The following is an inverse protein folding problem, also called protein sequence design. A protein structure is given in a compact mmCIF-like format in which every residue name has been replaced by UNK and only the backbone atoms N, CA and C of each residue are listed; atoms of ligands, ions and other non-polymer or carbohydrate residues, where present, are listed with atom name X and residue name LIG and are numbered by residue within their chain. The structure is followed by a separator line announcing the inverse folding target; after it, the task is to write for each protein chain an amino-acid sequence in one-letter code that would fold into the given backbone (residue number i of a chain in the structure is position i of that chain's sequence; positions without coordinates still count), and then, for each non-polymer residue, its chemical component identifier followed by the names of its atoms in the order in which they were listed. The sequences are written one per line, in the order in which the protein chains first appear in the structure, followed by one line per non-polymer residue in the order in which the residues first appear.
data_IF_083576760668
#
_entry.id   IF_083576760668
#
_cell.length_a   1.000
_cell.length_b   1.000
_cell.length_c   1.000
_cell.angle_alpha   90.00
_cell.angle_beta   90.00
_cell.angle_gamma   90.00
#
_symmetry.space_group_name_H-M   'P 1'
#
loop_
_entity.id
_entity.type
_entity.pdbx_description
1 polymer ?
#
# COMPACT_ATOMS: atom_id res chain seq x y z
N UNK A 1 -12.09 -3.85 29.48
CA UNK A 1 -11.33 -3.90 28.29
C UNK A 1 -11.32 -4.90 27.02
N UNK A 2 -12.71 -4.26 26.64
CA UNK A 2 -13.53 -5.67 25.26
C UNK A 2 -13.80 -4.67 24.32
N UNK A 3 -13.36 -3.73 23.75
CA UNK A 3 -14.22 -3.03 22.71
C UNK A 3 -12.83 -2.40 21.74
N UNK A 4 -11.37 -2.20 22.03
CA UNK A 4 -10.51 -1.48 21.21
C UNK A 4 -10.21 -2.67 20.11
N UNK A 5 -10.56 -3.84 20.27
CA UNK A 5 -10.27 -5.04 19.17
C UNK A 5 -11.14 -4.99 18.13
N UNK A 6 -12.63 -4.53 18.29
CA UNK A 6 -13.38 -5.02 17.22
C UNK A 6 -13.23 -3.31 16.38
N UNK A 7 -13.31 -2.72 16.93
CA UNK A 7 -12.61 -1.25 15.94
C UNK A 7 -11.57 -1.98 14.69
N UNK A 8 -10.94 -1.92 15.14
CA UNK A 8 -9.76 -2.58 14.18
C UNK A 8 -9.98 -3.32 13.75
N UNK A 9 -10.83 -4.16 13.79
CA UNK A 9 -11.26 -5.26 12.56
C UNK A 9 -12.32 -4.56 11.74
N UNK A 10 -12.94 -3.93 12.26
CA UNK A 10 -14.34 -3.11 11.35
C UNK A 10 -13.83 -2.47 10.41
N UNK A 11 -12.15 -1.70 10.80
CA UNK A 11 -12.15 -0.73 9.85
C UNK A 11 -11.15 -1.46 8.31
N UNK A 12 -10.82 -2.40 8.80
CA UNK A 12 -9.74 -3.46 7.95
C UNK A 12 -10.65 -4.09 6.38
N UNK A 13 -11.93 -4.63 6.87
CA UNK A 13 -13.34 -4.38 5.86
C UNK A 13 -13.54 -3.11 5.35
N UNK A 14 -13.76 -2.19 5.92
CA UNK A 14 -14.40 -0.79 5.27
C UNK A 14 -13.23 -0.41 4.21
N UNK A 15 -12.07 -0.82 3.94
CA UNK A 15 -11.15 -0.11 2.91
C UNK A 15 -11.57 -0.89 1.63
N UNK A 16 -12.02 -1.92 1.18
CA UNK A 16 -12.15 -2.72 -0.13
C UNK A 16 -13.30 -2.12 -0.87
N UNK A 17 -14.12 -0.72 -0.40
CA UNK A 17 -15.22 -0.67 -1.05
C UNK A 17 -14.70 0.65 -2.07
N UNK A 18 -13.36 1.42 -1.56
CA UNK A 18 -13.34 2.55 -2.30
C UNK A 18 -12.16 2.72 -3.29
N UNK A 19 -11.41 2.37 -3.99
CA UNK A 19 -10.53 2.36 -5.26
C UNK A 19 -11.26 2.22 -6.59
N UNK A 20 -12.20 3.10 -7.02
CA UNK A 20 -12.60 3.25 -8.38
C UNK A 20 -11.98 4.51 -9.59
N UNK A 21 -11.17 5.14 -8.82
CA UNK A 21 -10.80 6.57 -9.48
C UNK A 21 -9.58 6.31 -10.23
N UNK A 22 -9.89 6.28 -11.47
CA UNK A 22 -8.38 5.86 -12.30
C UNK A 22 -7.65 7.52 -12.91
N UNK A 23 -6.38 7.26 -11.99
CA UNK A 23 -5.59 8.40 -12.35
C UNK A 23 -4.92 8.53 -13.43
N UNK A 24 -4.84 9.12 -14.65
CA UNK A 24 -4.59 9.37 -16.40
C UNK A 24 -3.45 10.05 -16.17
N UNK A 25 -2.49 9.49 -16.05
CA UNK A 25 -0.69 10.15 -16.22
C UNK A 25 -0.93 10.40 -17.75
N UNK A 26 -0.81 12.02 -18.31
CA UNK A 26 -0.20 11.68 -19.42
C UNK A 26 0.82 12.53 -19.86
N UNK A 27 1.86 12.03 -20.32
CA UNK A 27 3.20 12.20 -20.52
C UNK A 27 2.92 13.32 -22.29
N UNK A 28 3.62 14.22 -21.96
CA UNK A 28 3.62 15.20 -23.26
C UNK A 28 5.08 14.79 -24.11
N UNK A 29 5.28 14.54 -25.02
CA UNK A 29 6.54 14.61 -25.76
C UNK A 29 6.28 15.12 -27.45
N UNK A 30 6.74 15.96 -28.02
CA UNK A 30 6.86 16.76 -29.17
C UNK A 30 7.92 15.61 -30.32
N UNK A 31 7.00 15.89 -31.85
CA UNK A 31 7.33 15.20 -32.73
C UNK A 31 8.80 15.64 -33.62
N UNK A 32 9.40 14.72 -33.93
CA UNK A 32 9.62 14.85 -35.70
C UNK A 32 9.84 13.90 -36.52
N UNK A 33 9.44 14.16 -37.26
CA UNK A 33 8.87 13.01 -38.57
C UNK A 33 8.68 13.78 -39.60
N UNK A 34 8.76 13.12 -40.90
CA UNK A 34 8.40 11.91 -41.39
C UNK A 34 9.40 11.36 -42.53
N UNK A 35 9.17 9.87 -43.54
CA UNK A 35 9.19 9.55 -44.39
C UNK A 35 7.70 8.41 -44.36
N UNK A 36 7.10 8.43 -45.94
CA UNK A 36 5.92 8.00 -46.07
C UNK A 36 5.41 7.24 -47.64
N UNK A 37 4.74 6.69 -48.09
CA UNK A 37 3.36 6.15 -47.98
C UNK A 37 2.60 5.30 -48.55
N UNK A 38 1.44 4.69 -48.16
CA UNK A 38 0.05 4.94 -48.20
C UNK A 38 -0.47 4.09 -47.15
N UNK A 39 -1.59 3.64 -46.86
CA UNK A 39 -2.80 3.99 -47.51
C UNK A 39 -3.61 3.12 -46.83
N UNK A 40 -5.03 3.07 -46.72
CA UNK A 40 -5.88 4.61 -47.09
C UNK A 40 -6.98 4.62 -46.01
N UNK A 41 -7.44 5.44 -46.01
CA UNK A 41 -8.92 6.36 -45.58
C UNK A 41 -9.60 5.57 -44.62
N UNK A 42 -10.15 6.09 -43.68
CA UNK A 42 -11.43 6.42 -42.90
C UNK A 42 -12.52 6.84 -43.37
N UNK A 43 -13.90 7.49 -42.70
CA UNK A 43 -13.97 8.20 -42.05
C UNK A 43 -14.74 7.39 -40.89
N UNK A 44 -15.01 8.84 -39.75
CA UNK A 44 -15.90 8.92 -38.73
C UNK A 44 -17.03 9.52 -38.80
N UNK A 45 -18.53 8.32 -38.14
CA UNK A 45 -19.67 9.49 -37.71
C UNK A 45 -20.71 9.43 -37.12
N UNK A 46 -21.11 9.68 -35.84
CA UNK A 46 -22.60 9.96 -35.06
C UNK A 46 -23.78 8.90 -35.38
N UNK A 47 -23.63 9.02 -33.83
CA UNK A 47 -25.00 8.53 -33.20
C UNK A 47 -26.32 7.94 -33.47
N UNK A 48 -27.45 8.30 -32.89
CA UNK A 48 -28.76 7.78 -32.72
C UNK A 48 -29.30 6.59 -31.76
N UNK A 49 -29.94 6.52 -31.43
CA UNK A 49 -30.99 5.52 -30.71
C UNK A 49 -32.48 5.44 -31.04
N UNK A 50 -32.99 4.18 -31.43
CA UNK A 50 -34.59 4.19 -31.09
C UNK A 50 -34.50 2.74 -30.52
N UNK A 51 -35.89 2.78 -30.08
CA UNK A 51 -37.22 3.44 -29.91
C UNK A 51 -37.97 2.87 -29.14
N UNK A 52 -38.46 2.87 -27.98
CA UNK A 52 -39.72 2.11 -27.25
C UNK A 52 -41.27 2.38 -27.92
N UNK A 53 -42.08 1.24 -27.72
CA UNK A 53 -43.61 1.80 -27.61
C UNK A 53 -44.00 0.95 -26.35
N UNK A 54 -44.81 1.61 -25.75
CA UNK A 54 -46.28 1.79 -24.91
C UNK A 54 -46.95 0.44 -25.25
N UNK A 55 -47.72 -0.22 -24.76
CA UNK A 55 -48.05 -0.41 -23.15
C UNK A 55 -49.12 -0.98 -22.98
N UNK A 56 -48.90 -1.67 -21.68
CA UNK A 56 -50.34 -2.12 -21.02
C UNK A 56 -49.98 -2.81 -19.75
N UNK A 57 -50.50 -2.28 -18.61
CA UNK A 57 -51.05 -3.17 -17.58
C UNK A 57 -53.00 -3.38 -16.96
N UNK A 58 -52.90 -4.18 -15.82
CA UNK A 58 -52.45 -4.01 -14.70
C UNK A 58 -51.94 -5.72 -13.78
N UNK A 59 -51.84 -5.28 -12.81
CA UNK A 59 -51.71 -6.77 -11.79
C UNK A 59 -52.92 -7.63 -11.66
N UNK A 60 -52.33 -8.98 -11.45
CA UNK A 60 -52.81 -10.01 -10.47
C UNK A 60 -51.60 -11.14 -10.53
N UNK A 61 -51.49 -11.77 -9.59
CA UNK A 61 -52.14 -11.90 -7.64
C UNK A 61 -51.02 -13.17 -7.31
N UNK A 62 -51.00 -12.46 -6.09
CA UNK A 62 -50.21 -13.48 -4.90
C UNK A 62 -49.42 -14.54 -5.36
N UNK A 63 -48.11 -15.11 -5.11
CA UNK A 63 -47.34 -16.15 -4.44
C UNK A 63 -46.03 -15.75 -4.12
N UNK A 64 -46.09 -16.13 -3.07
CA UNK A 64 -44.45 -16.45 -2.90
C UNK A 64 -44.58 -17.47 -1.05
N UNK A 65 -43.37 -18.64 -0.55
CA UNK A 65 -42.42 -19.11 -1.85
C UNK A 65 -42.65 -20.10 -1.81
N UNK A 66 -41.30 -20.89 -3.07
CA UNK A 66 -40.72 -22.41 -2.45
C UNK A 66 -38.88 -21.56 -2.73
N UNK A 67 -38.23 -22.07 -1.79
CA UNK A 67 -36.75 -22.53 -2.16
C UNK A 67 -36.34 -23.66 -2.07
N UNK A 68 -36.85 -23.82 -3.93
CA UNK A 68 -35.81 -25.28 -4.32
C UNK A 68 -34.70 -24.50 -4.31
N UNK A 69 -33.94 -24.78 -3.29
CA UNK A 69 -32.51 -24.94 -3.84
C UNK A 69 -31.66 -25.99 -4.64
N UNK A 70 -31.78 -25.54 -5.90
CA UNK A 70 -31.12 -26.54 -6.59
C UNK A 70 -29.51 -25.96 -6.76
N UNK A 71 -28.71 -27.32 -6.43
CA UNK A 71 -27.72 -27.63 -6.63
C UNK A 71 -26.93 -27.07 -7.98
N UNK A 72 -26.90 -26.22 -8.19
CA UNK A 72 -26.49 -25.80 -9.86
C UNK A 72 -24.99 -25.79 -9.93
N UNK A 73 -24.94 -27.05 -10.44
CA UNK A 73 -23.38 -27.60 -10.84
C UNK A 73 -22.65 -27.03 -11.77
N UNK A 74 -22.08 -25.98 -11.79
CA UNK A 74 -21.60 -24.96 -12.66
C UNK A 74 -20.63 -25.21 -13.19
N UNK A 75 -20.76 -25.94 -14.39
CA UNK A 75 -19.72 -26.17 -15.20
C UNK A 75 -17.74 -26.07 -15.19
N UNK A 76 -18.59 -24.38 -14.65
CA UNK A 76 -17.39 -23.57 -14.64
C UNK A 76 -17.39 -22.93 -12.99
N UNK A 77 -17.63 -23.93 -12.71
CA UNK A 77 -17.14 -23.27 -10.75
C UNK A 77 -15.89 -23.85 -10.67
N UNK A 78 -15.53 -23.23 -9.41
CA UNK A 78 -14.39 -23.30 -9.09
C UNK A 78 -13.43 -24.63 -8.63
N UNK A 79 -14.33 -25.64 -8.02
CA UNK A 79 -13.76 -26.94 -8.36
C UNK A 79 -13.67 -27.20 -9.43
N UNK A 80 -14.69 -27.06 -10.74
CA UNK A 80 -14.04 -27.73 -12.01
C UNK A 80 -12.64 -26.99 -12.64
N UNK A 81 -12.56 -25.97 -12.68
CA UNK A 81 -11.01 -25.25 -12.76
C UNK A 81 -10.00 -25.73 -11.84
N UNK A 82 -10.13 -26.40 -10.75
CA UNK A 82 -9.28 -26.60 -9.85
C UNK A 82 -8.92 -27.97 -10.34
N UNK A 83 -9.61 -29.09 -10.72
CA UNK A 83 -9.55 -30.21 -11.00
C UNK A 83 -9.04 -30.33 -12.97
N UNK A 84 -9.50 -29.37 -13.27
CA UNK A 84 -8.40 -29.19 -14.75
C UNK A 84 -7.58 -28.25 -14.82
N UNK A 85 -7.43 -27.24 -13.74
CA UNK A 85 -6.12 -26.16 -13.69
C UNK A 85 -5.02 -26.98 -13.81
N UNK A 86 -3.71 -26.86 -14.94
CA UNK A 86 -2.46 -27.58 -14.90
C UNK A 86 -1.60 -27.16 -13.52
N UNK A 87 -0.68 -28.17 -13.50
CA UNK A 87 0.46 -27.80 -12.02
C UNK A 87 0.69 -26.25 -12.44
N UNK A 88 1.71 -25.82 -13.51
CA UNK A 88 1.94 -24.75 -13.85
C UNK A 88 1.18 -23.19 -13.25
N UNK A 89 -0.52 -23.59 -13.79
CA UNK A 89 -0.99 -22.69 -13.39
C UNK A 89 -1.28 -22.49 -11.38
N UNK A 90 -1.70 -23.70 -11.11
CA UNK A 90 -1.87 -23.63 -9.42
C UNK A 90 -0.78 -23.28 -8.79
N UNK A 91 0.77 -23.73 -9.45
CA UNK A 91 2.10 -22.68 -8.56
C UNK A 91 1.71 -21.52 -8.92
N UNK A 92 1.96 -20.73 -10.06
CA UNK A 92 1.50 -19.93 -10.20
C UNK A 92 0.53 -18.82 -9.25
N UNK A 93 -0.95 -19.59 -9.07
CA UNK A 93 -1.76 -18.66 -8.24
C UNK A 93 -1.23 -18.69 -6.79
N UNK A 94 -0.41 -20.44 -6.02
CA UNK A 94 -0.08 -19.60 -5.43
C UNK A 94 1.11 -18.93 -4.66
N UNK A 95 1.89 -18.94 -5.95
CA UNK A 95 2.78 -18.07 -5.63
C UNK A 95 2.37 -16.35 -5.25
N UNK A 96 1.58 -16.03 -6.18
CA UNK A 96 0.40 -14.74 -6.32
C UNK A 96 -0.53 -14.63 -4.62
N UNK A 97 -0.59 -15.34 -4.78
CA UNK A 97 -1.31 -16.01 -3.11
C UNK A 97 -0.72 -15.62 -1.65
N UNK A 98 1.00 -15.97 -2.08
CA UNK A 98 1.93 -15.63 -1.30
C UNK A 98 2.25 -14.50 -0.80
N UNK A 99 2.46 -13.89 -1.91
CA UNK A 99 3.27 -12.68 -2.54
C UNK A 99 2.18 -11.33 -1.86
N UNK A 100 0.57 -12.00 -2.20
CA UNK A 100 -0.09 -10.95 -1.80
C UNK A 100 -0.39 -10.81 -0.01
N UNK A 101 -0.38 -11.96 0.79
CA UNK A 101 0.17 -12.19 2.35
C UNK A 101 0.94 -10.99 2.80
N UNK A 102 2.15 -11.35 1.87
CA UNK A 102 3.13 -10.88 2.28
C UNK A 102 2.84 -9.29 2.29
N UNK A 103 2.40 -8.95 1.48
CA UNK A 103 2.17 -7.60 1.18
C UNK A 103 1.23 -6.64 1.61
N UNK A 104 0.44 -7.60 2.05
CA UNK A 104 -0.84 -7.49 3.44
C UNK A 104 -0.20 -7.33 4.70
N UNK A 105 1.09 -8.26 5.09
CA UNK A 105 1.46 -8.11 6.05
C UNK A 105 2.17 -6.74 6.23
N UNK A 106 3.28 -6.50 5.44
CA UNK A 106 4.19 -5.32 5.12
C UNK A 106 3.14 -4.09 5.30
N UNK A 107 2.06 -3.84 4.40
CA UNK A 107 1.36 -3.09 4.62
C UNK A 107 0.45 -2.56 6.23
N UNK A 108 -0.26 -3.52 6.87
CA UNK A 108 -0.54 -3.09 8.38
C UNK A 108 0.24 -2.98 9.26
N UNK A 109 2.26 -3.74 9.11
CA UNK A 109 2.88 -3.27 10.35
C UNK A 109 3.48 -1.60 9.85
N UNK A 110 3.42 -1.27 8.57
CA UNK A 110 3.76 0.13 8.20
C UNK A 110 2.82 1.29 8.59
N UNK A 111 1.62 0.45 8.64
CA UNK A 111 0.63 1.55 8.80
C UNK A 111 0.57 1.87 10.70
N UNK A 112 0.59 0.68 11.15
CA UNK A 112 0.74 0.90 12.65
C UNK A 112 1.94 1.36 12.87
N UNK A 113 2.83 0.83 12.75
CA UNK A 113 4.40 2.06 12.83
C UNK A 113 4.13 3.57 12.52
N UNK A 114 3.63 3.78 11.42
CA UNK A 114 2.90 5.27 11.05
C UNK A 114 2.54 5.96 12.18
N UNK A 115 1.29 5.22 12.43
CA UNK A 115 0.26 6.12 13.58
C UNK A 115 0.96 6.15 15.18
N UNK A 116 1.58 4.90 15.44
CA UNK A 116 2.52 4.82 16.41
C UNK A 116 3.25 5.75 16.71
N UNK A 117 4.48 6.33 14.80
CA UNK A 117 5.53 7.52 15.15
C UNK A 117 4.64 8.47 15.18
N UNK A 118 3.69 9.17 14.42
CA UNK A 118 2.80 10.39 14.65
C UNK A 118 2.20 10.85 15.80
N UNK A 119 1.46 9.51 16.91
CA UNK A 119 1.23 9.53 18.49
C UNK A 119 2.66 10.23 19.09
N UNK A 120 3.79 9.23 18.70
CA UNK A 120 4.98 10.00 19.95
C UNK A 120 5.62 11.23 19.25
N UNK A 121 5.76 11.21 18.01
CA UNK A 121 6.00 12.73 17.47
C UNK A 121 4.72 14.00 18.60
N UNK A 122 4.31 13.90 18.49
CA UNK A 122 2.96 14.94 19.35
C UNK A 122 3.32 14.93 20.74
N UNK A 123 3.78 13.75 21.27
CA UNK A 123 3.62 13.31 22.65
C UNK A 123 5.15 14.39 23.03
N UNK A 124 5.88 13.72 22.12
CA UNK A 124 7.57 14.31 22.25
C UNK A 124 7.43 15.74 22.32
N UNK A 125 6.67 16.63 21.54
CA UNK A 125 6.45 17.93 21.03
C UNK A 125 5.90 18.48 21.92
N UNK A 126 4.51 18.09 23.13
CA UNK A 126 4.57 18.18 24.10
C UNK A 126 4.98 18.32 25.36
N UNK A 127 5.71 17.45 25.60
CA UNK A 127 6.56 17.05 26.76
C UNK A 127 8.09 17.43 26.78
N UNK A 128 8.72 17.12 25.78
CA UNK A 128 9.94 18.03 25.39
C UNK A 128 10.63 19.19 25.68
N UNK A 129 9.71 20.39 25.10
CA UNK A 129 9.55 21.53 25.31
C UNK A 129 9.26 22.42 26.39
N UNK A 130 8.43 21.65 27.14
CA UNK A 130 7.88 21.97 28.63
C UNK A 130 9.34 21.70 29.76
N UNK A 131 9.93 20.87 29.53
CA UNK A 131 11.04 20.23 30.42
C UNK A 131 12.31 21.44 30.90
N UNK A 132 12.30 21.72 31.89
CA UNK A 132 13.19 22.87 32.30
C UNK A 132 15.12 21.99 31.90
N UNK A 133 15.45 21.18 31.27
CA UNK A 133 16.30 20.27 31.15
C UNK A 133 16.50 19.76 30.33
N UNK A 134 17.57 19.34 28.96
CA UNK A 134 17.55 18.31 27.72
C UNK A 134 17.53 17.41 28.80
N UNK A 135 18.00 16.83 29.84
CA UNK A 135 17.87 15.85 30.14
C UNK A 135 16.80 15.23 30.46
N UNK A 136 15.93 15.50 31.38
CA UNK A 136 14.79 15.89 31.54
C UNK A 136 13.58 15.56 30.53
N UNK A 137 13.63 16.46 29.62
CA UNK A 137 13.57 16.35 28.36
C UNK A 137 13.69 14.80 27.72
N UNK A 138 14.37 14.05 27.33
CA UNK A 138 15.27 13.16 27.44
C UNK A 138 14.20 12.06 28.28
N UNK A 139 14.03 12.75 29.29
CA UNK A 139 13.75 11.23 30.47
C UNK A 139 12.04 10.94 30.30
N UNK A 140 11.30 12.67 30.21
CA UNK A 140 9.91 12.69 29.55
C UNK A 140 9.57 12.00 28.17
N UNK A 141 10.36 10.99 27.60
CA UNK A 141 10.14 10.78 26.47
C UNK A 141 10.01 9.13 26.88
N UNK A 142 8.89 8.14 26.10
CA UNK A 142 8.68 6.64 25.81
C UNK A 142 10.13 6.16 25.75
N UNK A 143 10.79 5.49 26.46
CA UNK A 143 11.46 4.46 26.29
C UNK A 143 11.51 3.86 25.14
N UNK A 144 12.08 3.42 24.01
CA UNK A 144 12.27 2.66 22.67
C UNK A 144 11.51 3.68 21.63
N UNK A 145 10.85 4.80 21.88
CA UNK A 145 10.61 5.70 20.95
C UNK A 145 12.06 6.20 20.21
N UNK A 146 11.64 6.21 18.67
CA UNK A 146 12.93 7.18 17.75
C UNK A 146 12.98 8.36 18.33
N UNK A 147 12.53 9.38 18.77
CA UNK A 147 12.01 10.65 19.09
C UNK A 147 13.34 10.55 20.21
N UNK A 148 13.63 9.65 21.21
CA UNK A 148 14.00 9.38 22.29
C UNK A 148 15.23 8.87 22.15
N UNK A 149 15.71 8.17 21.27
CA UNK A 149 17.23 7.68 20.61
C UNK A 149 17.79 8.93 19.92
N UNK A 150 16.96 9.37 19.21
CA UNK A 150 17.63 11.12 18.70
C UNK A 150 18.14 12.17 19.81
N UNK A 151 16.96 12.35 20.76
CA UNK A 151 17.70 13.03 21.85
C UNK A 151 18.50 13.02 23.15
N UNK A 152 18.85 11.20 23.06
CA UNK A 152 19.67 10.66 23.38
C UNK A 152 20.98 10.84 23.09
N UNK A 153 21.13 10.42 21.75
CA UNK A 153 22.36 10.79 20.75
C UNK A 153 22.45 12.17 20.57
N UNK A 154 22.07 13.30 20.62
CA UNK A 154 22.37 14.59 20.82
C UNK A 154 22.82 15.11 22.19
N UNK A 155 22.42 14.50 23.21
CA UNK A 155 22.72 14.48 24.54
C UNK A 155 24.29 13.70 24.62
N UNK A 156 24.12 12.57 24.50
CA UNK A 156 25.65 11.90 24.60
C UNK A 156 26.93 12.44 23.25
N UNK A 157 26.31 13.22 22.02
CA UNK A 157 27.69 14.03 21.46
C UNK A 157 27.86 15.21 22.07
N UNK A 158 26.99 15.76 23.07
CA UNK A 158 27.51 16.77 23.43
C UNK A 158 27.97 16.60 24.93
N UNK A 159 28.24 15.69 25.60
CA UNK A 159 28.93 14.87 26.60
C UNK A 159 30.29 14.00 26.10
N UNK A 160 30.08 14.37 24.77
CA UNK A 160 31.80 12.82 24.33
C UNK A 160 32.52 13.40 23.53
N UNK A 161 32.59 15.02 23.52
CA UNK A 161 33.21 16.14 22.46
C UNK A 161 35.04 15.77 22.71
N UNK A 162 35.36 14.87 23.54
CA UNK A 162 36.75 14.25 23.64
C UNK A 162 37.70 13.42 22.80
N UNK A 163 38.35 14.53 22.12
CA UNK A 163 39.35 13.64 21.15
C UNK A 163 39.58 14.66 19.94
N UNK A 164 41.18 14.89 19.91
CA UNK A 164 42.21 15.36 19.46
C UNK A 164 41.92 15.31 17.61
N UNK A 165 40.54 14.29 17.50
CA UNK A 165 40.07 14.82 15.60
C UNK A 165 38.81 16.17 15.56
N UNK A 166 37.99 16.07 16.66
CA UNK A 166 36.84 16.86 17.45
C UNK A 166 37.46 17.97 17.09
N UNK A 167 38.48 18.58 18.03
CA UNK A 167 39.32 19.90 18.03
C UNK A 167 39.44 20.87 16.75
N UNK A 168 38.76 20.13 15.18
CA UNK A 168 38.95 20.86 14.20
C UNK A 168 37.47 21.26 13.80
N UNK A 169 36.38 20.93 14.51
CA UNK A 169 35.02 20.86 14.22
C UNK A 169 34.49 21.09 15.41
N UNK A 170 33.36 22.34 15.04
CA UNK A 170 32.28 22.94 16.58
C UNK A 170 31.67 22.02 16.77
N UNK A 171 31.56 21.96 18.26
CA UNK A 171 31.03 21.14 18.89
C UNK A 171 29.16 21.47 19.02
N UNK A 172 28.44 22.45 18.03
CA UNK A 172 27.31 22.58 17.29
C UNK A 172 27.25 21.73 16.12
N UNK A 173 27.96 22.27 15.54
CA UNK A 173 28.27 21.52 13.99
C UNK A 173 28.36 19.87 14.61
N UNK A 174 29.45 19.02 15.34
CA UNK A 174 29.47 17.73 15.59
C UNK A 174 27.99 17.50 16.25
N UNK A 175 27.44 17.95 17.06
CA UNK A 175 25.78 17.63 17.77
C UNK A 175 24.93 17.25 16.53
N UNK A 176 25.19 18.48 15.67
CA UNK A 176 24.30 18.40 14.36
C UNK A 176 24.36 17.48 13.62
N UNK A 177 25.24 16.74 12.74
CA UNK A 177 25.64 15.96 12.57
C UNK A 177 25.62 14.31 12.82
N UNK A 178 26.09 14.47 14.16
CA UNK A 178 25.25 12.85 15.61
C UNK A 178 23.69 13.12 15.30
N UNK A 179 22.82 13.93 15.10
CA UNK A 179 21.37 14.09 15.52
C UNK A 179 20.97 13.95 13.65
N UNK A 180 21.54 14.54 12.69
CA UNK A 180 20.83 14.15 11.95
C UNK A 180 21.71 12.63 11.03
N UNK A 181 22.48 12.04 11.64
CA UNK A 181 22.79 10.28 11.55
C UNK A 181 21.70 9.88 12.11
N UNK A 182 21.50 10.07 13.30
CA UNK A 182 20.35 9.53 14.38
C UNK A 182 18.96 9.60 12.76
N UNK A 183 18.66 10.23 13.07
CA UNK A 183 17.06 10.97 12.55
C UNK A 183 17.46 9.74 10.86
N UNK A 184 18.44 10.10 10.10
CA UNK A 184 18.60 9.28 8.70
C UNK A 184 18.99 7.63 9.28
N UNK A 185 19.15 7.00 10.46
CA UNK A 185 18.97 5.57 11.00
C UNK A 185 17.28 5.37 10.99
N UNK A 186 16.82 6.65 11.26
CA UNK A 186 15.15 6.23 11.99
C UNK A 186 14.25 6.54 10.13
N UNK A 187 14.59 6.80 9.48
CA UNK A 187 13.84 7.39 8.14
C UNK A 187 14.47 5.74 7.14
N UNK A 188 15.59 5.41 7.23
CA UNK A 188 16.03 3.87 7.03
C UNK A 188 14.74 2.37 7.20
N UNK A 189 15.36 2.62 8.96
CA UNK A 189 14.37 1.96 9.25
C UNK A 189 13.00 2.04 8.89
N UNK A 190 12.63 3.42 9.37
CA UNK A 190 10.67 3.75 8.38
C UNK A 190 10.82 3.28 6.77
N UNK A 191 12.03 2.62 5.99
CA UNK A 191 11.87 2.98 4.52
C UNK A 191 11.79 1.22 4.43
N UNK A 192 12.80 0.18 5.46
CA UNK A 192 12.84 -0.57 4.77
C UNK A 192 11.24 -1.89 4.90
N UNK A 193 11.42 -3.08 3.87
CA UNK A 193 10.26 -3.16 3.14
C UNK A 193 9.64 -2.57 2.27
N UNK A 194 9.82 -1.09 2.44
CA UNK A 194 8.80 -0.50 1.01
C UNK A 194 9.60 -0.87 -0.30
N UNK A 195 10.59 -1.61 -0.49
CA UNK A 195 11.33 -2.06 -1.53
C UNK A 195 10.23 -3.42 -1.67
N UNK A 196 10.68 -3.95 -0.96
CA UNK A 196 10.00 -5.53 -1.42
C UNK A 196 7.91 -4.98 -1.73
N UNK A 197 7.55 -4.39 -1.26
CA UNK A 197 5.86 -3.87 -2.26
C UNK A 197 6.39 -3.68 -3.13
N UNK A 198 7.33 -2.90 -3.83
CA UNK A 198 7.65 -1.78 -4.72
C UNK A 198 7.98 -3.10 -5.52
N UNK A 199 8.74 -4.14 -5.36
CA UNK A 199 9.09 -5.54 -6.60
C UNK A 199 7.93 -6.28 -6.97
N UNK A 200 7.22 -6.35 -5.28
CA UNK A 200 6.05 -7.17 -5.91
C UNK A 200 4.94 -6.52 -6.60
N UNK A 201 4.66 -4.91 -6.85
CA UNK A 201 3.79 -4.39 -7.77
C UNK A 201 4.46 -4.29 -9.00
N UNK A 202 5.66 -4.04 -9.45
CA UNK A 202 6.24 -4.64 -10.38
C UNK A 202 6.06 -5.96 -11.26
N UNK A 203 6.25 -7.10 -10.39
CA UNK A 203 6.46 -8.13 -10.43
C UNK A 203 4.97 -8.75 -10.60
N UNK A 204 3.92 -8.58 -10.37
CA UNK A 204 2.96 -9.46 -10.00
C UNK A 204 2.22 -9.56 -11.79
N UNK A 205 2.30 -8.20 -12.67
CA UNK A 205 1.24 -8.23 -13.81
C UNK A 205 2.28 -9.25 -14.93
N UNK A 206 3.25 -9.50 -14.74
CA UNK A 206 4.07 -10.54 -15.60
C UNK A 206 3.66 -11.72 -15.24
N UNK A 207 3.73 -12.04 -13.70
CA UNK A 207 3.38 -13.21 -12.99
C UNK A 207 1.61 -13.63 -13.65
N UNK A 208 0.70 -12.89 -13.43
CA UNK A 208 -0.45 -12.95 -14.16
C UNK A 208 -0.33 -13.25 -15.22
N UNK A 209 0.42 -12.39 -16.08
CA UNK A 209 0.36 -13.12 -17.82
C UNK A 209 1.16 -13.93 -17.70
N UNK A 210 2.33 -14.76 -17.18
CA UNK A 210 2.83 -15.81 -17.15
C UNK A 210 1.93 -17.09 -17.23
N UNK A 211 1.31 -16.68 -16.10
CA UNK A 211 0.25 -18.03 -15.77
C UNK A 211 -1.47 -18.35 -16.93
N UNK A 212 -1.72 -16.94 -17.57
CA UNK A 212 -2.60 -17.00 -18.71
C UNK A 212 -1.92 -17.53 -20.00
N UNK A 213 -0.63 -17.21 -19.86
CA UNK A 213 -0.32 -18.05 -21.06
C UNK A 213 0.24 -19.44 -21.17
N UNK A 214 0.69 -19.74 -19.79
CA UNK A 214 0.65 -21.34 -20.03
C UNK A 214 -1.25 -21.69 -19.91
N UNK A 215 -1.89 -21.36 -19.43
CA UNK A 215 -3.11 -21.91 -18.77
C UNK A 215 -3.80 -21.86 -20.45
N UNK A 216 -3.48 -21.69 -21.09
CA UNK A 216 -4.19 -21.92 -23.09
C UNK A 216 -3.34 -23.22 -23.73
N UNK A 217 -1.74 -23.27 -23.21
CA UNK A 217 -1.11 -24.38 -23.84
C UNK A 217 -1.05 -25.99 -22.98
N UNK A 218 -1.85 -25.55 -21.99
CA UNK A 218 -1.88 -27.04 -20.99
C UNK A 218 -3.08 -27.64 -20.60
#
# INVERSE_FOLDING_TARGET
MKNSVSTTISALFAAIVLSASAVSFAADTPAAAPEAAPAAAAPAASAAAPAAPEAAGPAAAAATPEETTEAVSNPYGLEALWKGGDFIARGTLFILTVMSMGSWYILITKLIDQVKLGGQASEAKKSFWKAATVQAGVTSLKAGSPFRFIAETGVKASEHHDGALLEKIDLNEWITMSIQRAVEKIQSRLQDGLAFLATVGSTAPFVGLFGTVWGIYG
#
